data_IF_780300689047
#
_entry.id   IF_780300689047
#
_cell.length_a   1.000
_cell.length_b   1.000
_cell.length_c   1.000
_cell.angle_alpha   90.00
_cell.angle_beta   90.00
_cell.angle_gamma   90.00
#
_symmetry.space_group_name_H-M   'P 1'
#
loop_
_entity.id
_entity.type
_entity.pdbx_description
1 polymer ?
#
# COMPACT_ATOMS: atom_id res chain seq x y z
N UNK A 1 -22.00 -11.11 -0.57
CA UNK A 1 -20.73 -11.57 -0.70
C UNK A 1 -21.06 -12.77 0.63
N UNK A 2 -21.51 -12.99 1.65
CA UNK A 2 -21.45 -14.27 2.46
C UNK A 2 -22.15 -15.41 1.68
N UNK A 3 -23.14 -14.91 1.20
CA UNK A 3 -24.26 -15.59 0.49
C UNK A 3 -23.23 -16.25 -0.47
N UNK A 4 -22.25 -16.03 -1.08
CA UNK A 4 -21.65 -16.31 -1.78
C UNK A 4 -20.59 -17.30 -1.79
N UNK A 5 -20.45 -17.38 -0.39
CA UNK A 5 -19.34 -18.27 0.20
C UNK A 5 -18.05 -17.64 0.70
N UNK A 6 -18.07 -16.01 0.43
CA UNK A 6 -16.81 -15.22 1.31
C UNK A 6 -16.91 -15.61 2.85
N UNK A 7 -15.48 -15.69 3.09
CA UNK A 7 -15.06 -15.76 4.52
C UNK A 7 -14.06 -16.01 4.83
N UNK A 8 -13.42 -16.30 6.24
CA UNK A 8 -11.67 -16.74 6.33
C UNK A 8 -11.03 -17.74 5.28
N UNK A 9 -9.70 -17.06 4.76
CA UNK A 9 -9.32 -17.68 4.29
C UNK A 9 -9.48 -17.53 2.39
N UNK A 10 -11.13 -17.55 2.32
CA UNK A 10 -11.45 -17.08 0.85
C UNK A 10 -10.77 -16.19 0.58
N UNK A 11 -10.12 -16.05 -0.93
CA UNK A 11 -9.96 -14.92 -2.06
C UNK A 11 -11.34 -14.27 -3.11
N UNK A 12 -10.86 -12.90 -2.67
CA UNK A 12 -12.15 -12.21 -3.73
C UNK A 12 -11.61 -11.56 -4.45
N UNK A 13 -10.75 -11.64 -6.02
CA UNK A 13 -10.59 -11.09 -6.91
C UNK A 13 -11.21 -9.80 -7.27
N UNK A 14 -10.60 -8.63 -7.30
CA UNK A 14 -11.46 -6.65 -7.01
C UNK A 14 -10.29 -6.93 -8.03
N UNK A 15 -11.35 -6.54 -9.43
CA UNK A 15 -10.89 -6.02 -10.77
C UNK A 15 -11.53 -4.37 -10.99
N UNK A 16 -11.79 -3.57 -10.28
CA UNK A 16 -12.00 -2.46 -10.45
C UNK A 16 -11.38 -1.18 -10.61
N UNK A 17 -11.79 -0.55 -11.85
CA UNK A 17 -11.19 0.96 -11.40
C UNK A 17 -11.46 1.56 -10.15
N UNK A 18 -10.35 2.81 -10.25
CA UNK A 18 -10.39 3.76 -8.95
C UNK A 18 -11.64 4.48 -8.53
N UNK A 19 -12.41 4.15 -8.01
CA UNK A 19 -13.64 4.62 -7.06
C UNK A 19 -13.96 4.42 -5.85
N UNK A 20 -15.13 4.64 -5.63
CA UNK A 20 -15.68 4.44 -4.17
C UNK A 20 -16.13 3.60 -3.96
N UNK A 21 -16.85 2.74 -5.27
CA UNK A 21 -17.28 0.97 -5.21
C UNK A 21 -16.09 0.45 -4.90
N UNK A 22 -14.80 0.37 -5.37
CA UNK A 22 -13.75 0.17 -5.43
C UNK A 22 -13.19 -0.02 -3.64
N UNK A 23 -13.15 0.78 -3.25
CA UNK A 23 -12.77 1.25 -1.77
C UNK A 23 -13.88 0.56 -0.56
N UNK A 24 -14.98 0.45 -1.09
CA UNK A 24 -16.18 -0.34 -0.39
C UNK A 24 -16.48 -1.47 -0.34
N UNK A 25 -15.86 -2.45 -1.86
CA UNK A 25 -15.81 -3.62 -1.95
C UNK A 25 -14.64 -4.42 -1.03
N UNK A 26 -13.36 -3.68 -1.26
CA UNK A 26 -12.44 -3.89 -0.82
C UNK A 26 -12.79 -4.01 1.02
N UNK A 27 -13.55 -3.11 1.36
CA UNK A 27 -13.74 -3.37 2.68
C UNK A 27 -14.82 -4.30 3.37
N UNK A 28 -15.78 -4.49 1.85
CA UNK A 28 -17.15 -5.72 2.01
C UNK A 28 -16.45 -6.79 2.58
N UNK A 29 -15.39 -7.06 1.11
CA UNK A 29 -14.59 -8.20 1.12
C UNK A 29 -13.82 -8.21 2.69
N UNK A 30 -12.85 -7.39 3.40
CA UNK A 30 -12.54 -7.86 4.42
C UNK A 30 -13.85 -7.89 5.32
N UNK A 31 -14.75 -7.41 5.62
CA UNK A 31 -15.99 -7.54 6.29
C UNK A 31 -16.55 -8.63 6.97
N UNK A 32 -16.42 -9.56 5.57
CA UNK A 32 -16.79 -10.83 5.74
C UNK A 32 -15.70 -11.72 6.44
N UNK A 33 -14.10 -11.30 6.70
CA UNK A 33 -13.24 -12.26 6.99
C UNK A 33 -12.22 -12.39 6.04
N UNK A 34 -13.00 -12.67 4.52
CA UNK A 34 -12.21 -12.95 3.19
C UNK A 34 -11.14 -12.22 3.04
N UNK A 35 -9.82 -12.78 1.98
CA UNK A 35 -8.72 -11.59 1.81
C UNK A 35 -9.64 -11.67 -0.09
N UNK A 36 -8.79 -10.17 0.16
CA UNK A 36 -9.24 -9.26 -1.42
C UNK A 36 -7.60 -9.74 -2.56
N UNK A 37 -7.93 -9.47 -3.63
CA UNK A 37 -6.70 -9.80 -4.39
C UNK A 37 -7.28 -8.73 -5.73
N UNK A 38 -6.45 -7.57 -5.19
CA UNK A 38 -6.78 -6.27 -6.21
C UNK A 38 -5.74 -6.44 -7.33
N UNK A 39 -6.60 -6.72 -8.99
CA UNK A 39 -6.86 -6.65 -9.77
C UNK A 39 -6.62 -5.43 -10.57
N UNK A 40 -5.30 -5.05 -11.13
CA UNK A 40 -5.57 -3.61 -12.17
C UNK A 40 -6.36 -4.16 -13.31
N UNK A 41 -7.48 -3.41 -13.64
CA UNK A 41 -7.96 -3.75 -14.97
C UNK A 41 -7.39 -3.74 -16.46
N UNK A 42 -6.65 -2.35 -15.99
CA UNK A 42 -5.63 -1.96 -17.15
C UNK A 42 -4.77 -2.61 -17.66
N UNK A 43 -4.26 -3.69 -16.60
CA UNK A 43 -3.39 -4.62 -17.17
C UNK A 43 -3.42 -5.57 -18.51
N UNK A 44 -2.32 -5.77 -18.83
CA UNK A 44 -2.31 -6.92 -20.00
C UNK A 44 -3.23 -7.64 -19.61
N UNK A 45 -4.42 -8.54 -20.58
CA UNK A 45 -5.18 -9.36 -20.53
C UNK A 45 -4.17 -11.09 -19.70
N UNK A 46 -2.96 -11.27 -20.49
CA UNK A 46 -2.17 -12.25 -19.71
C UNK A 46 -1.72 -12.10 -18.67
N UNK A 47 -1.55 -10.60 -18.12
CA UNK A 47 -1.27 -10.49 -17.01
C UNK A 47 -2.74 -10.79 -16.09
N UNK A 48 -3.43 -10.15 -15.95
CA UNK A 48 -4.80 -10.48 -15.51
C UNK A 48 -4.96 -11.64 -15.38
N UNK A 49 -5.40 -12.54 -15.97
CA UNK A 49 -5.27 -14.30 -16.52
C UNK A 49 -4.46 -15.11 -15.32
N UNK A 50 -3.30 -14.46 -15.72
CA UNK A 50 -2.18 -15.27 -14.62
C UNK A 50 -2.29 -14.77 -13.06
N UNK A 51 -2.58 -13.88 -12.93
CA UNK A 51 -3.06 -13.21 -11.88
C UNK A 51 -4.12 -14.05 -10.67
N UNK A 52 -5.11 -14.10 -11.90
CA UNK A 52 -6.16 -15.05 -11.62
C UNK A 52 -6.32 -16.19 -11.38
N UNK A 53 -5.47 -17.30 -12.13
CA UNK A 53 -5.21 -18.65 -12.08
C UNK A 53 -3.96 -19.17 -11.19
N UNK A 54 -3.05 -17.56 -10.93
CA UNK A 54 -2.55 -18.22 -9.74
C UNK A 54 -3.14 -18.15 -8.29
N UNK A 55 -3.92 -17.03 -8.05
CA UNK A 55 -5.00 -16.79 -6.90
C UNK A 55 -5.93 -17.63 -6.52
N UNK A 56 -6.66 -18.46 -7.47
CA UNK A 56 -7.59 -19.59 -7.47
C UNK A 56 -8.74 -18.27 -7.02
N UNK A 57 -9.09 -17.55 -6.74
CA UNK A 57 -10.19 -17.10 -6.25
C UNK A 57 -11.53 -17.30 -6.54
N UNK A 58 -12.38 -17.85 -4.87
CA UNK A 58 -14.11 -17.65 -4.95
C UNK A 58 -14.71 -16.94 -5.86
N UNK A 59 -14.70 -15.62 -6.23
CA UNK A 59 -15.27 -14.72 -6.99
C UNK A 59 -14.13 -13.45 -7.59
N UNK A 60 -14.44 -13.33 -9.02
CA UNK A 60 -14.37 -12.32 -9.53
C UNK A 60 -15.29 -10.71 -9.53
N UNK A 61 -14.84 -9.67 -9.03
CA UNK A 61 -15.52 -8.70 -8.85
C UNK A 61 -15.07 -7.56 -9.77
N UNK A 62 -15.71 -7.30 -10.88
CA UNK A 62 -15.63 -6.61 -12.01
C UNK A 62 -17.35 -5.38 -12.15
N UNK A 63 -16.56 -4.41 -13.24
CA UNK A 63 -17.79 -3.12 -13.05
C UNK A 63 -18.96 -4.33 -13.91
N UNK A 64 -20.13 -3.93 -13.03
CA UNK A 64 -21.66 -4.74 -13.39
C UNK A 64 -21.82 -6.13 -12.70
N UNK A 65 -20.63 -6.85 -11.94
CA UNK A 65 -21.01 -7.64 -11.28
C UNK A 65 -22.43 -7.27 -9.82
N UNK A 66 -23.23 -8.49 -9.66
CA UNK A 66 -24.57 -7.83 -9.34
C UNK A 66 -24.01 -7.38 -7.85
N UNK A 67 -23.21 -7.84 -7.14
CA UNK A 67 -22.65 -6.85 -5.94
C UNK A 67 -22.82 -5.42 -5.58
N UNK A 68 -22.27 -5.37 -6.47
CA UNK A 68 -22.10 -3.56 -7.27
C UNK A 68 -23.51 -3.01 -7.53
N UNK A 69 -24.97 -3.31 -8.30
CA UNK A 69 -25.96 -3.03 -8.42
C UNK A 69 -26.55 -2.19 -7.53
N UNK A 70 -26.34 -0.87 -8.39
CA UNK A 70 -27.36 0.25 -7.42
C UNK A 70 -28.70 -0.11 -6.89
N UNK A 71 -29.09 -0.63 -5.96
CA UNK A 71 -30.21 -0.30 -5.33
C UNK A 71 -30.43 0.43 -4.25
N UNK A 72 -30.97 1.60 -4.00
CA UNK A 72 -31.00 1.97 -2.74
C UNK A 72 -31.24 0.55 -1.64
N UNK A 73 -30.35 1.00 -0.52
CA UNK A 73 -30.24 -0.10 -0.18
C UNK A 73 -30.96 0.27 1.09
N UNK A 74 -31.89 0.78 0.80
CA UNK A 74 -33.65 1.06 1.91
C UNK A 74 -33.64 -0.69 2.98
N UNK A 75 -32.65 -1.27 3.11
CA UNK A 75 -32.50 -2.29 4.26
C UNK A 75 -31.88 -1.17 5.78
N UNK A 76 -32.36 -1.83 6.54
CA UNK A 76 -31.87 -0.85 8.14
C UNK A 76 -30.45 -0.73 8.05
N UNK A 77 -29.77 0.10 8.43
CA UNK A 77 -28.11 0.31 7.93
C UNK A 77 -27.86 -1.32 9.28
N UNK A 78 -27.72 -2.10 8.32
CA UNK A 78 -27.40 -3.54 8.86
C UNK A 78 -25.92 -2.98 10.01
N UNK A 79 -25.76 -3.60 11.32
CA UNK A 79 -24.62 -3.80 11.84
C UNK A 79 -24.28 -4.65 10.74
N UNK A 80 -22.79 -3.70 10.85
CA UNK A 80 -21.65 -4.73 9.77
C UNK A 80 -21.70 -5.89 10.80
N UNK A 81 -21.47 -7.34 10.19
CA UNK A 81 -21.49 -8.32 10.56
C UNK A 81 -20.31 -8.16 11.68
N UNK A 82 -21.16 -8.71 13.06
CA UNK A 82 -19.91 -8.52 14.06
C UNK A 82 -18.93 -9.25 13.93
N UNK A 83 -18.07 -9.61 12.91
CA UNK A 83 -17.02 -10.45 12.82
C UNK A 83 -16.07 -9.74 12.99
N UNK A 84 -14.97 -10.11 13.69
CA UNK A 84 -13.95 -9.37 13.69
C UNK A 84 -12.97 -10.80 12.89
N UNK A 85 -12.12 -10.54 11.95
CA UNK A 85 -11.43 -11.42 11.11
C UNK A 85 -10.32 -11.40 12.26
N UNK A 86 -9.58 -12.71 12.24
CA UNK A 86 -9.00 -13.36 13.26
C UNK A 86 -7.58 -12.56 12.64
N UNK A 87 -6.90 -12.30 13.71
CA UNK A 87 -5.54 -11.37 13.29
C UNK A 87 -4.68 -11.81 12.63
N UNK A 88 -4.45 -13.17 12.57
CA UNK A 88 -3.50 -14.12 11.50
C UNK A 88 -4.45 -14.32 10.40
N UNK A 89 -5.69 -14.16 9.86
CA UNK A 89 -5.98 -14.56 8.61
C UNK A 89 -5.84 -13.33 7.45
N UNK A 90 -6.03 -14.00 6.34
CA UNK A 90 -5.62 -13.11 5.52
C UNK A 90 -6.40 -11.92 5.09
N UNK A 91 -5.81 -11.17 4.89
CA UNK A 91 -6.18 -9.16 4.48
C UNK A 91 -6.28 -9.41 3.00
N UNK A 92 -5.34 -9.59 2.22
CA UNK A 92 -4.87 -9.22 1.01
C UNK A 92 -3.88 -9.96 0.53
N UNK A 93 -4.01 -10.76 -1.16
CA UNK A 93 -2.96 -11.01 -1.61
C UNK A 93 -2.09 -9.78 -2.76
N UNK A 94 -1.04 -9.62 -3.17
CA UNK A 94 -0.41 -8.77 -3.59
C UNK A 94 0.55 -9.97 -4.71
N UNK A 95 0.48 -9.63 -5.82
CA UNK A 95 2.03 -10.36 -6.59
C UNK A 95 2.84 -9.49 -6.93
N UNK A 96 3.82 -9.58 -6.49
CA UNK A 96 5.23 -8.77 -7.01
C UNK A 96 5.81 -9.52 -8.20
N UNK A 97 6.51 -8.91 -9.10
CA UNK A 97 7.17 -9.22 -9.72
C UNK A 97 8.54 -10.40 -9.27
N UNK A 98 7.78 -11.32 -9.63
CA UNK A 98 9.50 -12.57 -8.96
C UNK A 98 10.91 -12.60 -10.20
N UNK A 99 11.45 -12.85 -9.02
CA UNK A 99 12.81 -12.82 -9.99
C UNK A 99 13.14 -13.67 -11.03
N UNK A 100 12.42 -14.76 -11.17
CA UNK A 100 12.41 -15.65 -11.57
C UNK A 100 11.01 -15.65 -13.12
N UNK A 101 10.67 -14.48 -13.13
CA UNK A 101 9.66 -14.41 -14.37
C UNK A 101 8.23 -14.14 -14.20
N UNK A 102 8.06 -14.94 -13.13
CA UNK A 102 6.85 -15.28 -13.14
C UNK A 102 6.18 -14.43 -11.18
N UNK A 103 5.32 -14.10 -11.33
CA UNK A 103 5.00 -12.80 -10.16
C UNK A 103 4.45 -14.21 -8.97
N UNK A 104 4.89 -13.83 -7.68
CA UNK A 104 4.44 -14.58 -6.71
C UNK A 104 3.31 -13.81 -6.18
N UNK A 105 2.60 -14.30 -5.35
CA UNK A 105 1.41 -14.20 -4.63
C UNK A 105 1.85 -13.44 -3.04
N UNK A 106 2.50 -12.38 -2.46
CA UNK A 106 2.07 -12.44 -1.19
C UNK A 106 1.35 -11.90 -0.30
N UNK A 107 0.79 -12.84 0.72
CA UNK A 107 0.07 -13.29 1.53
C UNK A 107 0.46 -12.27 3.11
N UNK A 108 -0.82 -10.94 3.10
CA UNK A 108 -0.40 -10.43 4.53
C UNK A 108 -1.77 -10.28 5.07
N UNK A 109 -1.73 -10.77 6.32
CA UNK A 109 -2.35 -11.07 7.77
C UNK A 109 -3.10 -9.16 7.54
N UNK A 110 -4.12 -9.56 8.73
CA UNK A 110 -4.93 -8.37 8.98
C UNK A 110 -4.11 -7.76 10.32
N UNK A 111 -3.77 -8.40 11.00
CA UNK A 111 -2.46 -8.14 12.63
C UNK A 111 -1.32 -7.37 11.59
N UNK A 112 -1.04 -7.74 10.40
CA UNK A 112 0.77 -6.96 9.51
C UNK A 112 -0.07 -5.59 9.32
N UNK A 113 -1.41 -5.75 8.47
CA UNK A 113 -1.60 -4.57 7.73
C UNK A 113 -2.50 -3.74 8.84
N UNK A 114 -2.95 -3.81 10.03
CA UNK A 114 -3.46 -2.81 11.03
C UNK A 114 -1.80 -2.47 11.99
N UNK A 115 -1.05 -3.20 12.00
CA UNK A 115 0.46 -2.70 12.75
C UNK A 115 0.91 -1.61 12.21
N UNK A 116 1.17 -1.53 10.33
CA UNK A 116 1.58 -1.04 9.22
C UNK A 116 0.44 0.34 9.59
N UNK A 117 -0.96 0.32 9.96
CA UNK A 117 -1.97 1.37 9.46
C UNK A 117 -1.48 1.88 10.73
N UNK A 118 -1.33 1.84 11.87
CA UNK A 118 -1.65 2.28 13.18
C UNK A 118 -0.06 3.04 12.98
N UNK A 119 0.48 2.26 12.76
CA UNK A 119 2.49 3.06 13.13
C UNK A 119 2.70 4.44 11.82
N UNK A 120 2.31 4.21 10.63
CA UNK A 120 2.10 4.83 9.76
C UNK A 120 1.60 6.23 10.03
N UNK A 121 0.11 6.00 10.41
CA UNK A 121 -0.87 6.89 10.91
C UNK A 121 0.10 7.87 12.09
N UNK A 122 0.42 7.40 13.25
CA UNK A 122 1.13 8.33 14.05
C UNK A 122 2.45 9.21 12.85
N UNK A 123 3.17 8.35 12.32
CA UNK A 123 4.49 9.18 11.50
C UNK A 123 3.49 10.11 10.52
N UNK A 124 2.41 9.70 10.01
CA UNK A 124 2.03 10.75 9.14
C UNK A 124 1.23 12.19 9.94
N UNK A 125 1.27 12.32 11.34
CA UNK A 125 0.26 13.21 11.61
C UNK A 125 -1.03 12.60 11.29
N UNK A 126 -1.68 11.41 10.50
CA UNK A 126 -3.10 11.40 9.77
C UNK A 126 -4.08 11.60 10.91
N UNK A 127 -4.78 12.62 10.61
CA UNK A 127 -6.31 12.91 11.39
C UNK A 127 -7.55 13.80 10.40
N UNK A 128 -8.39 14.24 11.37
CA UNK A 128 -9.57 14.41 10.89
C UNK A 128 -9.19 15.99 10.45
N UNK A 129 -9.42 16.78 9.11
CA UNK A 129 -8.88 17.93 7.85
C UNK A 129 -8.19 17.25 7.35
N UNK A 130 -7.29 15.92 7.18
CA UNK A 130 -6.25 15.36 6.36
C UNK A 130 -6.67 14.95 5.14
N UNK A 131 -6.16 14.99 3.93
CA UNK A 131 -6.54 14.27 2.67
C UNK A 131 -5.34 13.81 2.09
N UNK A 132 -5.70 12.45 1.63
CA UNK A 132 -4.69 11.81 1.42
C UNK A 132 -5.02 11.32 -0.26
N UNK A 133 -4.21 12.06 -1.24
CA UNK A 133 -4.46 11.56 -2.79
C UNK A 133 -4.37 9.89 -3.07
N UNK A 134 -4.86 9.45 -3.25
CA UNK A 134 -4.78 7.97 -3.60
C UNK A 134 -4.51 7.95 -5.33
N UNK A 135 -3.04 7.72 -5.78
CA UNK A 135 -2.56 7.89 -7.02
C UNK A 135 -1.85 6.26 -7.66
N UNK A 136 -2.04 5.52 -7.07
CA UNK A 136 -1.13 4.58 -6.93
C UNK A 136 -2.30 3.13 -7.14
N UNK A 137 -2.00 2.52 -8.39
CA UNK A 137 -2.61 1.52 -8.44
C UNK A 137 -3.08 0.53 -7.65
N UNK A 138 -3.84 -0.23 -7.72
CA UNK A 138 -4.53 -1.19 -6.70
C UNK A 138 -3.70 -2.52 -6.21
N UNK A 139 -2.65 -2.80 -7.47
CA UNK A 139 -2.43 -4.18 -7.28
C UNK A 139 -0.56 -3.48 -7.01
N UNK A 140 -0.62 -2.15 -6.73
CA UNK A 140 0.48 -2.33 -5.63
C UNK A 140 0.25 -2.06 -4.22
N UNK A 141 1.19 -2.81 -3.16
CA UNK A 141 1.23 -2.67 -2.15
C UNK A 141 0.80 -1.23 -1.76
N UNK A 142 1.75 -0.17 -2.04
CA UNK A 142 1.24 1.14 -1.34
C UNK A 142 0.00 1.62 -0.96
N UNK A 143 -0.83 1.42 -2.54
CA UNK A 143 -2.06 1.85 -2.26
C UNK A 143 -3.10 1.49 -1.43
N UNK A 144 -2.86 0.63 -0.73
CA UNK A 144 -3.52 0.19 0.77
C UNK A 144 -3.41 1.07 1.61
N UNK A 145 -2.11 1.95 2.11
CA UNK A 145 -1.79 2.99 2.66
C UNK A 145 -2.75 4.13 2.09
N UNK A 146 -3.18 4.51 0.89
CA UNK A 146 -3.53 5.85 0.24
C UNK A 146 -5.47 5.53 0.56
N UNK A 147 -5.43 3.90 1.10
CA UNK A 147 -7.13 4.17 0.93
C UNK A 147 -7.18 4.09 2.19
N UNK A 148 -6.34 2.92 3.23
CA UNK A 148 -7.08 2.91 4.40
C UNK A 148 -6.50 3.95 5.48
N UNK A 149 -5.17 3.91 5.27
CA UNK A 149 -4.88 4.96 6.33
C UNK A 149 -6.04 6.58 6.73
N UNK A 150 -6.40 7.24 5.73
CA UNK A 150 -7.08 7.86 5.92
C UNK A 150 -8.91 7.57 6.83
N UNK A 151 -9.12 6.06 6.13
CA UNK A 151 -10.27 5.84 7.35
C UNK A 151 -10.26 5.00 8.30
N UNK A 152 -9.30 4.94 8.91
CA UNK A 152 -9.08 4.51 10.08
C UNK A 152 -8.50 5.78 11.31
N UNK A 153 -7.97 7.01 10.72
CA UNK A 153 -7.53 8.37 11.78
C UNK A 153 -8.74 9.55 11.26
N UNK A 154 -10.28 8.54 10.55
CA UNK A 154 -10.82 9.94 10.28
C UNK A 154 -10.68 10.75 9.39
N UNK A 155 -9.32 11.20 8.47
CA UNK A 155 -9.25 11.86 7.14
C UNK A 155 -9.79 11.38 6.10
N UNK A 156 -9.81 11.83 4.65
CA UNK A 156 -10.19 11.78 3.77
C UNK A 156 -9.82 11.25 2.95
N UNK A 157 -9.95 10.21 2.25
CA UNK A 157 -9.54 9.64 0.79
C UNK A 157 -9.72 10.17 -0.40
N UNK A 158 -8.62 11.08 -1.41
CA UNK A 158 -9.14 12.13 -2.62
C UNK A 158 -8.87 11.10 -3.58
N UNK A 159 -9.73 10.05 -4.80
CA UNK A 159 -9.31 9.17 -5.05
C UNK A 159 -8.90 10.26 -6.83
N UNK A 160 -7.92 10.18 -7.26
CA UNK A 160 -7.45 10.31 -8.35
C UNK A 160 -7.98 9.71 -9.91
N UNK A 161 -8.75 10.64 -10.70
CA UNK A 161 -8.84 9.67 -11.94
C UNK A 161 -7.37 9.15 -12.79
N UNK A 162 -7.46 8.34 -13.81
CA UNK A 162 -5.98 8.03 -14.69
C UNK A 162 -5.39 8.78 -15.13
N UNK A 163 -6.05 9.79 -15.54
CA UNK A 163 -5.74 10.89 -16.78
C UNK A 163 -5.71 11.92 -15.44
N UNK A 164 -6.04 12.27 -14.34
CA UNK A 164 -5.35 13.15 -13.33
C UNK A 164 -3.76 12.09 -13.44
N UNK A 165 -3.57 10.96 -12.94
CA UNK A 165 -2.26 10.64 -12.44
C UNK A 165 -1.33 10.37 -13.53
N UNK A 166 -1.82 10.67 -14.36
CA UNK A 166 -0.54 10.48 -15.05
C UNK A 166 -0.53 12.19 -16.38
N UNK A 167 -1.10 13.30 -15.67
CA UNK A 167 -1.26 14.24 -16.35
C UNK A 167 -0.74 15.20 -14.40
N UNK A 168 0.66 15.97 -14.32
CA UNK A 168 1.45 16.37 -13.12
C UNK A 168 0.33 17.53 -13.13
N UNK A 169 -0.55 18.46 -13.97
CA UNK A 169 -0.67 19.53 -13.95
C UNK A 169 -2.16 18.97 -13.36
N UNK A 170 -3.40 18.21 -13.92
CA UNK A 170 -3.85 17.66 -13.70
C UNK A 170 -4.18 17.28 -12.29
N UNK A 171 -3.05 16.65 -11.84
CA UNK A 171 -2.88 16.36 -10.37
C UNK A 171 -2.67 17.13 -9.72
N UNK A 172 -1.82 18.18 -10.12
CA UNK A 172 -1.86 19.65 -9.22
C UNK A 172 -3.41 20.39 -9.09
N UNK A 173 -3.97 20.63 -10.46
CA UNK A 173 -4.97 21.13 -9.82
C UNK A 173 -6.45 19.98 -8.89
N UNK A 174 -5.89 18.90 -9.33
CA UNK A 174 -6.91 18.03 -8.06
C UNK A 174 -6.22 17.97 -6.65
N UNK A 175 -4.75 18.29 -6.50
CA UNK A 175 -4.45 18.79 -5.14
C UNK A 175 -4.95 20.26 -4.80
N UNK A 176 -5.26 21.31 -5.46
CA UNK A 176 -5.43 22.31 -5.27
C UNK A 176 -6.85 22.81 -4.98
N UNK A 177 -7.63 21.79 -5.90
CA UNK A 177 -8.95 22.01 -5.60
C UNK A 177 -9.72 20.84 -4.36
N UNK A 178 -9.11 20.24 -4.08
CA UNK A 178 -9.44 18.93 -2.62
C UNK A 178 -8.70 19.88 -1.63
N UNK A 179 -7.50 20.55 -1.66
CA UNK A 179 -6.39 20.32 -0.41
C UNK A 179 -6.25 19.65 0.22
N UNK A 180 -5.44 18.82 -0.88
CA UNK A 180 -4.77 18.26 -0.82
C UNK A 180 -3.71 18.18 0.75
N UNK A 181 -3.30 17.19 1.51
CA UNK A 181 -2.30 17.28 2.70
C UNK A 181 -1.37 16.42 1.98
N UNK A 182 -1.54 15.57 1.51
CA UNK A 182 -0.79 13.99 1.63
C UNK A 182 -0.48 13.57 0.46
N UNK A 183 0.91 13.10 0.03
CA UNK A 183 0.86 12.52 -1.15
C UNK A 183 1.66 11.58 -1.17
N UNK A 184 1.43 9.99 -1.76
CA UNK A 184 2.72 9.00 -1.96
C UNK A 184 3.32 9.31 -3.20
N UNK A 185 4.67 8.92 -3.52
CA UNK A 185 4.67 8.53 -5.05
C UNK A 185 6.40 8.20 -4.90
N UNK A 186 6.63 7.41 -6.24
CA UNK A 186 8.15 7.03 -5.97
C UNK A 186 8.51 7.93 -6.76
N UNK A 187 10.29 8.36 -6.40
CA UNK A 187 11.01 9.51 -6.71
C UNK A 187 11.07 9.55 -8.30
N UNK A 188 10.82 8.76 -9.26
CA UNK A 188 10.20 8.56 -10.77
C UNK A 188 9.25 9.57 -10.90
N UNK A 189 8.33 9.11 -10.03
CA UNK A 189 6.37 10.25 -10.62
C UNK A 189 7.11 11.37 -10.00
N UNK A 190 8.07 11.37 -8.84
CA UNK A 190 7.90 12.56 -8.01
C UNK A 190 8.80 14.20 -8.65
N UNK A 191 9.39 13.46 -9.51
CA UNK A 191 10.72 13.95 -10.49
C UNK A 191 9.56 14.43 -11.28
N UNK A 192 8.87 13.65 -11.76
CA UNK A 192 7.55 13.92 -13.22
C UNK A 192 6.99 15.50 -13.08
N UNK A 193 6.24 15.13 -11.62
CA UNK A 193 5.29 16.11 -10.68
C UNK A 193 6.54 17.33 -11.00
N UNK A 194 7.15 17.25 -9.75
CA UNK A 194 7.83 18.55 -9.52
C UNK A 194 8.43 19.23 -10.53
N UNK A 195 9.04 18.56 -11.50
CA UNK A 195 9.20 19.24 -13.00
C UNK A 195 8.60 20.07 -13.33
N UNK A 196 6.85 19.47 -13.72
CA UNK A 196 6.05 20.05 -14.28
C UNK A 196 4.85 21.39 -13.81
N UNK A 197 4.95 21.01 -12.16
CA UNK A 197 4.06 21.18 -11.19
C UNK A 197 4.38 21.69 -10.07
N UNK A 198 5.38 22.56 -9.77
CA UNK A 198 6.07 22.18 -8.35
C UNK A 198 5.37 23.05 -7.25
N UNK A 199 4.36 23.74 -7.63
CA UNK A 199 3.43 24.30 -6.87
C UNK A 199 2.53 23.43 -6.17
N UNK A 200 2.49 21.88 -6.45
CA UNK A 200 1.74 20.99 -5.89
C UNK A 200 2.44 20.56 -4.11
N UNK A 201 3.76 21.12 -4.40
CA UNK A 201 4.24 20.70 -2.67
C UNK A 201 4.13 21.58 -1.47
N UNK A 202 3.72 23.20 -1.78
CA UNK A 202 3.10 24.10 -1.15
C UNK A 202 2.14 23.46 -0.20
N UNK A 203 2.89 22.85 0.86
CA UNK A 203 1.67 22.79 2.28
C UNK A 203 1.64 21.11 2.93
N UNK A 204 2.31 20.46 1.40
CA UNK A 204 1.97 18.99 1.33
C UNK A 204 2.96 18.08 2.42
N UNK A 205 2.57 17.27 3.10
CA UNK A 205 2.97 16.21 3.16
C UNK A 205 3.72 15.23 2.53
N UNK A 206 4.83 15.49 1.86
CA UNK A 206 5.46 14.69 1.01
C UNK A 206 6.42 12.99 1.20
N UNK A 207 5.39 12.01 0.66
CA UNK A 207 5.72 10.60 1.03
C UNK A 207 6.49 9.82 -0.25
N UNK A 208 7.94 9.30 0.21
CA UNK A 208 8.72 8.99 -1.22
C UNK A 208 8.88 7.63 -1.09
N UNK A 209 8.65 6.73 -1.93
CA UNK A 209 9.24 5.34 -1.64
C UNK A 209 9.18 4.53 -2.70
N UNK A 210 9.69 2.87 -2.43
CA UNK A 210 9.85 2.17 -3.53
C UNK A 210 11.09 1.75 -4.40
N UNK A 211 12.00 3.43 -4.77
CA UNK A 211 12.64 3.43 -4.97
C UNK A 211 13.87 4.07 -4.41
N UNK A 212 15.23 4.11 -4.28
CA UNK A 212 16.49 4.59 -3.75
C UNK A 212 15.97 6.01 -3.99
N UNK A 213 15.77 7.04 -3.38
CA UNK A 213 15.49 8.74 -2.91
C UNK A 213 17.14 8.97 -3.67
N UNK A 214 17.26 9.90 -4.53
CA UNK A 214 18.49 10.55 -4.78
C UNK A 214 18.52 11.86 -3.86
N UNK A 215 19.62 12.37 -3.59
CA UNK A 215 20.08 13.40 -2.83
C UNK A 215 19.43 15.23 -3.57
N UNK A 216 19.77 14.79 -4.67
CA UNK A 216 19.04 16.20 -5.09
C UNK A 216 17.65 16.34 -5.40
N UNK A 217 16.57 14.95 -5.39
CA UNK A 217 15.30 15.03 -5.29
C UNK A 217 14.95 15.57 -3.87
N UNK A 218 15.16 14.64 -3.25
CA UNK A 218 14.93 14.80 -1.27
C UNK A 218 15.36 16.34 -0.98
N UNK A 219 16.06 16.76 -1.44
CA UNK A 219 16.98 18.57 -1.46
C UNK A 219 15.35 19.41 -1.59
N UNK A 220 15.04 19.14 -3.09
CA UNK A 220 13.87 19.89 -4.12
C UNK A 220 13.09 19.42 -2.69
N UNK A 221 12.51 18.47 -2.81
CA UNK A 221 10.69 17.96 -2.20
C UNK A 221 11.08 18.17 -0.82
N UNK A 222 12.36 18.48 -0.26
CA UNK A 222 12.35 18.61 1.44
C UNK A 222 11.62 20.17 1.50
N UNK A 223 13.02 20.91 0.53
CA UNK A 223 12.51 22.19 0.41
C UNK A 223 11.13 23.03 0.10
N UNK A 224 10.63 22.37 -0.75
CA UNK A 224 9.19 23.06 -1.01
C UNK A 224 7.80 22.23 -0.54
N UNK A 225 8.18 21.28 -0.01
CA UNK A 225 7.00 20.23 0.77
C UNK A 225 7.08 21.03 2.05
N UNK A 226 5.78 21.04 3.39
CA UNK A 226 5.73 21.05 4.74
C UNK A 226 6.52 20.11 5.15
N UNK A 227 6.53 18.53 5.20
CA UNK A 227 7.86 17.91 5.58
C UNK A 227 7.68 16.43 4.52
N UNK A 228 8.98 15.96 4.47
CA UNK A 228 9.71 14.82 3.64
C UNK A 228 9.57 13.79 4.04
N UNK A 229 9.17 12.94 4.01
CA UNK A 229 9.41 11.10 4.39
C UNK A 229 10.12 10.33 3.68
N UNK A 230 11.13 10.08 3.88
CA UNK A 230 11.40 8.48 2.78
C UNK A 230 10.98 7.49 3.46
N UNK A 231 10.50 6.55 2.71
CA UNK A 231 9.65 5.31 3.38
C UNK A 231 9.77 3.79 2.69
N UNK A 232 10.25 3.31 3.05
CA UNK A 232 11.20 2.08 2.23
C UNK A 232 10.55 0.66 3.51
N UNK A 233 10.17 -0.35 2.63
CA UNK A 233 9.84 -1.64 2.79
C UNK A 233 9.20 -2.43 1.94
N UNK A 234 9.55 -3.98 1.64
CA UNK A 234 9.17 -4.62 0.63
C UNK A 234 7.69 -5.36 1.26
N UNK A 235 7.44 -5.76 -0.13
CA UNK A 235 5.55 -6.25 -0.01
C UNK A 235 6.13 -7.45 0.98
N UNK A 236 6.96 -8.15 1.24
CA UNK A 236 6.85 -9.20 2.70
C UNK A 236 7.43 -9.02 3.57
N UNK A 237 7.39 -7.31 3.84
CA UNK A 237 6.87 -7.00 5.21
C UNK A 237 6.24 -5.78 5.80
N UNK A 238 4.94 -5.93 4.54
CA UNK A 238 3.78 -5.14 4.43
C UNK A 238 3.91 -3.73 4.58
N UNK A 239 4.53 -3.47 2.73
CA UNK A 239 4.29 -1.86 2.62
C UNK A 239 5.43 -1.24 3.07
N UNK A 240 5.48 -0.59 4.50
CA UNK A 240 6.80 0.02 4.82
C UNK A 240 7.15 -0.71 6.10
N UNK A 241 8.43 -0.48 6.22
CA UNK A 241 8.94 -1.25 7.80
C UNK A 241 9.96 -0.03 8.18
N UNK A 242 10.43 0.93 7.40
CA UNK A 242 11.07 2.29 7.92
C UNK A 242 10.29 3.26 7.27
N UNK A 243 10.83 4.46 8.22
CA UNK A 243 10.77 5.76 7.98
C UNK A 243 11.76 6.67 8.66
N UNK A 244 12.21 7.57 7.32
CA UNK A 244 12.76 8.79 7.60
C UNK A 244 12.14 10.26 7.53
N UNK A 245 12.21 11.17 8.30
CA UNK A 245 11.88 12.70 8.08
C UNK A 245 13.22 13.40 8.00
N UNK A 246 13.28 13.43 6.95
CA UNK A 246 14.38 14.07 6.22
C UNK A 246 14.37 15.77 5.90
N UNK A 247 14.94 16.73 6.61
CA UNK A 247 15.20 17.89 6.87
C UNK A 247 15.54 17.99 5.36
N UNK A 248 15.79 19.79 5.00
CA UNK A 248 16.52 20.42 3.76
C UNK A 248 17.83 20.90 3.68
N UNK A 249 18.68 19.69 4.76
CA UNK A 249 20.09 20.24 4.43
C UNK A 249 21.16 19.63 3.86
N UNK A 250 20.82 18.73 2.84
CA UNK A 250 21.75 18.42 1.83
C UNK A 250 22.42 16.92 2.19
N UNK A 251 21.90 16.51 3.49
CA UNK A 251 22.28 14.97 3.19
C UNK A 251 22.22 14.21 2.66
N UNK A 252 22.74 12.59 2.56
CA UNK A 252 22.44 11.76 2.06
C UNK A 252 21.03 10.95 2.37
N UNK A 253 20.19 10.50 1.74
CA UNK A 253 19.04 10.57 1.97
C UNK A 253 18.91 8.84 2.42
N UNK A 254 18.32 8.63 3.36
CA UNK A 254 18.48 7.55 4.49
C UNK A 254 17.11 6.80 4.51
N UNK A 255 16.90 5.48 4.82
CA UNK A 255 15.79 5.02 4.84
C UNK A 255 14.76 5.23 6.50
N UNK A 256 15.82 5.31 7.28
CA UNK A 256 15.66 5.72 8.75
C UNK A 256 15.45 4.71 9.79
N UNK A 257 14.12 4.74 10.57
CA UNK A 257 14.45 3.56 11.53
C UNK A 257 13.49 3.07 11.85
N UNK A 258 12.89 1.78 12.33
CA UNK A 258 11.77 0.50 12.33
C UNK A 258 10.62 1.30 12.66
N UNK A 259 9.33 1.12 11.83
CA UNK A 259 8.27 1.41 12.11
C UNK A 259 7.97 0.39 13.64
N UNK A 260 6.71 0.87 13.95
CA UNK A 260 6.20 0.07 15.45
C UNK A 260 6.25 -1.45 15.08
N UNK A 261 6.52 -2.43 16.17
CA UNK A 261 6.76 -3.44 16.11
C UNK A 261 7.30 -4.27 14.93
N UNK A 262 8.56 -3.73 14.76
CA UNK A 262 9.44 -3.68 13.84
C UNK A 262 10.77 -3.99 14.05
N UNK A 263 11.54 -4.92 13.26
CA UNK A 263 12.67 -5.38 13.77
C UNK A 263 13.74 -5.28 12.78
N UNK A 264 14.81 -4.49 13.00
CA UNK A 264 16.08 -4.39 11.98
C UNK A 264 17.28 -4.95 11.89
N UNK A 265 17.66 -5.86 11.17
CA UNK A 265 19.49 -6.25 11.63
C UNK A 265 19.83 -6.41 10.32
N UNK A 266 21.45 -5.62 10.52
CA UNK A 266 22.28 -5.91 9.27
C UNK A 266 22.94 -6.76 9.62
N UNK A 267 23.07 -7.92 8.96
CA UNK A 267 23.81 -9.25 9.44
C UNK A 267 25.03 -9.76 7.58
N UNK A 268 25.56 -9.98 8.34
CA UNK A 268 26.88 -10.80 7.87
C UNK A 268 26.46 -12.08 6.86
N UNK A 269 27.39 -12.96 6.04
CA UNK A 269 26.81 -14.09 5.58
C UNK A 269 27.08 -15.40 6.38
N UNK A 270 27.07 -15.12 7.32
CA UNK A 270 27.04 -16.28 8.78
C UNK A 270 25.86 -15.44 9.89
N UNK A 271 24.98 -14.96 9.76
CA UNK A 271 23.79 -14.11 10.18
C UNK A 271 24.37 -13.65 11.42
N UNK A 272 25.57 -13.10 11.36
CA UNK A 272 25.86 -12.28 12.67
C UNK A 272 25.44 -10.53 12.15
N UNK A 273 25.04 -9.63 12.95
CA UNK A 273 25.49 -7.86 13.32
C UNK A 273 26.73 -7.61 13.12
N UNK A 274 26.43 -6.72 11.92
CA UNK A 274 27.77 -6.44 11.72
C UNK A 274 27.79 -4.47 12.53
N UNK A 275 29.05 -4.17 12.50
CA UNK A 275 28.97 -2.76 13.38
C UNK A 275 28.88 -1.91 12.27
N UNK A 276 28.70 -0.33 13.04
CA UNK A 276 28.36 0.82 12.20
C UNK A 276 29.31 0.95 11.22
N UNK A 277 28.52 1.27 10.00
CA UNK A 277 29.51 1.69 9.18
C UNK A 277 29.85 0.29 7.81
N UNK A 278 29.82 -0.65 8.37
CA UNK A 278 29.80 -1.91 7.92
C UNK A 278 28.89 -2.53 7.07
N UNK A 279 28.33 -2.78 5.10
CA UNK A 279 28.03 -2.81 4.89
C UNK A 279 27.37 -4.67 5.17
N UNK A 280 26.11 -4.84 5.32
CA UNK A 280 25.54 -6.57 5.32
C UNK A 280 24.50 -6.49 4.50
N UNK A 281 23.71 -7.54 4.39
CA UNK A 281 22.56 -7.71 4.11
C UNK A 281 21.27 -7.10 5.37
N UNK A 282 20.29 -6.76 4.49
CA UNK A 282 19.15 -6.40 5.92
C UNK A 282 18.07 -7.01 6.02
N UNK A 283 17.72 -8.11 7.18
CA UNK A 283 16.80 -8.39 7.69
C UNK A 283 15.76 -7.46 8.35
N UNK A 284 14.63 -8.24 8.19
CA UNK A 284 13.54 -7.59 8.88
C UNK A 284 12.77 -8.54 9.86
N UNK A 285 11.76 -8.36 10.65
CA UNK A 285 11.80 -9.21 11.86
C UNK A 285 10.28 -8.21 11.93
N UNK A 286 9.32 -9.15 12.67
CA UNK A 286 8.41 -8.75 13.72
C UNK A 286 6.97 -8.65 13.54
N UNK A 287 5.61 -7.43 13.25
CA UNK A 287 4.43 -7.60 13.47
C UNK A 287 4.17 -7.58 11.57
N UNK A 288 5.09 -6.99 11.32
CA UNK A 288 4.75 -6.40 9.70
C UNK A 288 5.38 -7.42 8.89
N UNK A 289 5.65 -8.74 9.26
CA UNK A 289 5.85 -9.85 8.24
C UNK A 289 4.78 -10.49 7.96
N UNK A 290 4.48 -10.52 6.38
CA UNK A 290 3.83 -11.37 5.49
C UNK A 290 3.38 -12.76 5.83
N UNK A 291 2.42 -13.47 5.82
CA UNK A 291 2.56 -15.11 6.07
C UNK A 291 3.54 -15.64 4.90
N UNK A 292 3.72 -15.39 4.09
CA UNK A 292 4.39 -15.97 2.79
C UNK A 292 4.04 -15.76 2.00
N UNK A 293 4.42 -16.66 0.83
CA UNK A 293 4.05 -16.44 -0.71
C UNK A 293 2.81 -17.63 -1.06
N UNK A 294 2.19 -17.24 -1.32
CA UNK A 294 0.72 -18.11 -1.82
C UNK A 294 1.34 -19.14 -2.55
N UNK A 295 0.55 -20.04 -1.86
CA UNK A 295 0.98 -22.19 -2.19
C UNK A 295 2.38 -22.17 -2.46
N UNK A 296 3.64 -21.55 -2.47
CA UNK A 296 4.97 -21.55 -2.14
C UNK A 296 5.83 -21.76 -1.28
N UNK A 297 5.36 -22.91 -0.63
CA UNK A 297 5.87 -23.57 0.23
C UNK A 297 7.74 -23.33 0.72
N UNK A 298 8.13 -24.02 -0.47
CA UNK A 298 9.77 -24.26 -0.36
C UNK A 298 10.40 -22.44 -0.58
N UNK A 299 9.62 -21.48 -1.08
CA UNK A 299 9.93 -20.11 -1.45
C UNK A 299 9.96 -19.50 -0.11
N UNK A 300 8.64 -19.93 0.86
CA UNK A 300 8.71 -19.10 1.69
C UNK A 300 9.39 -19.55 2.75
N UNK A 301 10.16 -20.64 2.49
CA UNK A 301 10.99 -21.05 3.87
C UNK A 301 12.38 -20.97 3.57
N UNK A 302 12.90 -20.30 1.99
CA UNK A 302 14.21 -19.89 2.14
C UNK A 302 14.30 -18.54 2.04
N UNK A 303 13.10 -17.50 2.18
CA UNK A 303 12.99 -15.80 2.30
C UNK A 303 12.52 -15.73 3.66
N UNK A 304 11.65 -16.09 4.41
CA UNK A 304 11.43 -15.87 6.01
C UNK A 304 11.58 -16.81 6.90
N UNK A 305 13.35 -16.22 7.00
CA UNK A 305 14.25 -17.29 7.43
C UNK A 305 14.96 -16.21 8.48
N UNK A 306 15.65 -16.84 9.79
CA UNK A 306 16.64 -16.03 10.93
C UNK A 306 15.48 -15.59 11.63
#
# INVERSE_FOLDING_TARGET
LRDLGAGPERLIAVALPRSADLVAVLLAVSATGAAYVPVDPDFPADRVAYLLEDSDPLLVIRPGHPVLAPGPYDGPRSELPGITPAPEAAAYVIHTSGSTGNPKGVVISHRALANLLDAIAESLASGPGHRLLAVTTVSFDIAALELFVPLVTGAAVVLAEREEVLDPLLLSALAERTAATHLQATPSLWRGIIDAAPGLLDGLCVMSGGEPLPADLAERLATGGARLLNLYGPTETTIWSTVADLAPDGGTPHVGHALHNTTLRVLDPWLRPVPPGVPGELYIGGAGLARGYLGRSALTASRFTA
#
